data_IF_642548840792
#
_entry.id   IF_642548840792
#
_cell.length_a   1.000
_cell.length_b   1.000
_cell.length_c   1.000
_cell.angle_alpha   90.00
_cell.angle_beta   90.00
_cell.angle_gamma   90.00
#
_symmetry.space_group_name_H-M   'P 1'
#
loop_
_entity.id
_entity.type
_entity.pdbx_description
1 polymer ?
#
# COMPACT_ATOMS: atom_id res chain seq x y z
N UNK A 1 43.33 -73.87 -4.86
CA UNK A 1 43.26 -72.61 -3.67
C UNK A 1 42.53 -71.41 -5.12
N UNK A 2 41.29 -71.08 -4.51
CA UNK A 2 40.73 -69.87 -5.04
C UNK A 2 40.41 -68.66 -3.78
N UNK A 3 40.76 -67.89 -4.07
CA UNK A 3 40.87 -66.92 -3.16
C UNK A 3 39.27 -65.66 -3.65
N UNK A 4 38.08 -65.97 -2.90
CA UNK A 4 37.41 -65.18 -2.83
C UNK A 4 37.87 -63.87 -2.53
N UNK A 5 37.75 -62.51 -3.55
CA UNK A 5 38.20 -61.23 -2.94
C UNK A 5 36.59 -60.29 -3.29
N UNK A 6 36.09 -60.16 -1.60
CA UNK A 6 34.95 -59.27 -1.27
C UNK A 6 34.67 -58.02 -1.77
N UNK A 7 34.36 -57.40 -2.33
CA UNK A 7 34.00 -55.80 -3.07
C UNK A 7 32.74 -55.32 -1.56
N UNK A 8 33.46 -54.38 -1.33
CA UNK A 8 32.80 -53.85 -0.33
C UNK A 8 32.43 -52.58 -1.46
N UNK A 9 31.28 -52.29 -1.42
CA UNK A 9 30.83 -51.32 -1.81
C UNK A 9 30.32 -50.02 -0.59
N UNK A 10 30.59 -48.56 -1.10
CA UNK A 10 30.23 -47.67 -0.17
C UNK A 10 28.87 -47.24 -0.32
N UNK A 11 27.98 -46.84 0.60
CA UNK A 11 26.55 -46.85 0.58
C UNK A 11 26.82 -45.33 0.80
N UNK A 12 26.35 -44.59 -0.28
CA UNK A 12 26.03 -43.04 -0.43
C UNK A 12 25.16 -42.82 0.12
N UNK A 13 24.85 -42.31 1.09
CA UNK A 13 23.70 -41.73 1.79
C UNK A 13 23.05 -40.05 1.09
N UNK A 14 22.19 -39.98 0.28
CA UNK A 14 22.05 -39.19 -1.01
C UNK A 14 20.87 -38.08 1.11
N UNK A 15 21.73 -37.07 1.51
CA UNK A 15 21.29 -36.38 2.53
C UNK A 15 20.02 -35.34 1.70
N UNK A 16 18.70 -35.95 1.86
CA UNK A 16 17.38 -35.30 1.66
C UNK A 16 17.63 -34.06 2.70
N UNK A 17 17.57 -32.88 1.45
CA UNK A 17 17.79 -31.22 2.01
C UNK A 17 16.45 -31.45 2.22
N UNK A 18 15.13 -31.89 3.17
CA UNK A 18 14.16 -31.17 2.98
C UNK A 18 13.31 -29.74 2.99
N UNK A 19 13.27 -29.35 1.64
CA UNK A 19 12.72 -27.82 1.80
C UNK A 19 11.85 -28.12 2.42
N UNK A 20 11.82 -26.84 3.87
CA UNK A 20 10.64 -26.83 4.83
C UNK A 20 9.79 -26.02 3.63
N UNK A 21 8.71 -26.99 3.06
CA UNK A 21 7.50 -25.90 2.60
C UNK A 21 7.45 -24.71 4.18
N UNK A 22 7.48 -23.91 3.51
CA UNK A 22 6.97 -22.32 4.21
C UNK A 22 5.56 -23.11 4.65
N UNK A 23 5.10 -22.78 5.85
CA UNK A 23 3.72 -22.68 6.47
C UNK A 23 3.34 -21.49 5.76
N UNK A 24 1.95 -21.25 5.79
CA UNK A 24 0.94 -20.54 5.12
C UNK A 24 1.60 -19.24 6.00
N UNK A 25 1.98 -18.07 5.52
CA UNK A 25 1.93 -16.46 6.20
C UNK A 25 1.35 -16.40 7.51
N UNK A 26 1.96 -16.16 8.08
CA UNK A 26 0.98 -15.79 10.25
C UNK A 26 0.47 -14.93 9.82
N UNK A 27 -0.90 -15.03 10.25
CA UNK A 27 -1.67 -13.68 10.19
C UNK A 27 -1.48 -12.28 11.20
N UNK A 28 -1.72 -10.95 10.81
CA UNK A 28 -1.21 -10.29 11.57
C UNK A 28 -2.71 -9.92 12.54
N UNK A 29 -2.15 -9.56 13.81
CA UNK A 29 -3.25 -9.10 15.00
C UNK A 29 -3.21 -8.21 14.67
N UNK A 30 -5.05 -7.63 15.48
CA UNK A 30 -5.43 -6.23 15.08
C UNK A 30 -4.28 -5.46 16.53
N UNK A 31 -3.66 -6.12 17.10
CA UNK A 31 -2.66 -5.31 18.14
C UNK A 31 -1.30 -4.99 17.33
N UNK A 32 -1.15 -5.53 15.94
CA UNK A 32 -0.06 -5.06 15.33
C UNK A 32 -0.01 -3.52 14.48
N UNK A 33 -1.53 -3.11 14.28
CA UNK A 33 -1.51 -2.04 13.58
C UNK A 33 -0.75 -0.80 13.85
N UNK A 34 -0.35 -0.56 15.17
CA UNK A 34 -0.39 0.91 15.60
C UNK A 34 1.09 0.73 15.26
N UNK A 35 2.16 -0.43 15.59
CA UNK A 35 3.82 -0.21 15.36
C UNK A 35 3.86 -0.42 13.92
N UNK A 36 2.70 -0.57 12.93
CA UNK A 36 3.25 -1.35 11.62
C UNK A 36 3.54 0.16 10.81
N UNK A 37 3.06 0.96 11.47
CA UNK A 37 2.99 2.45 10.85
C UNK A 37 4.57 3.47 10.99
N UNK A 38 4.73 3.61 10.26
CA UNK A 38 5.97 4.48 10.43
C UNK A 38 5.52 5.71 11.29
N UNK A 39 6.73 6.06 11.58
CA UNK A 39 6.94 7.47 12.59
C UNK A 39 7.43 8.90 11.75
N UNK A 40 6.72 9.23 12.44
CA UNK A 40 7.35 10.95 11.69
C UNK A 40 8.64 11.15 11.92
N UNK A 41 9.60 10.83 12.58
CA UNK A 41 10.65 10.50 12.00
C UNK A 41 11.32 9.79 11.15
N UNK A 42 10.51 8.84 11.32
CA UNK A 42 11.19 7.77 9.52
C UNK A 42 10.36 8.48 8.43
N UNK A 43 9.09 8.93 8.64
CA UNK A 43 8.56 9.57 7.23
C UNK A 43 9.44 10.49 6.81
N UNK A 44 10.25 11.46 7.95
CA UNK A 44 10.43 13.16 7.56
C UNK A 44 11.86 12.60 6.75
N UNK A 45 12.45 11.67 7.55
CA UNK A 45 13.69 11.21 6.84
C UNK A 45 13.30 10.04 5.04
N UNK A 46 12.12 9.72 4.75
CA UNK A 46 12.07 9.20 3.74
C UNK A 46 11.51 10.07 2.63
N UNK A 47 10.83 11.05 3.36
CA UNK A 47 10.20 12.09 2.23
C UNK A 47 11.31 13.15 2.12
N UNK A 48 12.29 13.27 2.62
CA UNK A 48 13.80 13.97 2.62
C UNK A 48 13.01 15.43 2.87
N UNK A 49 12.57 15.21 4.10
CA UNK A 49 12.13 16.76 4.55
C UNK A 49 12.14 16.90 6.01
N UNK A 50 11.61 18.03 6.63
CA UNK A 50 11.63 18.31 7.94
C UNK A 50 10.32 18.72 8.29
N UNK A 51 9.86 18.50 9.46
CA UNK A 51 8.20 19.46 9.87
C UNK A 51 7.24 18.79 9.52
N UNK A 52 7.08 17.40 8.99
CA UNK A 52 6.08 17.09 8.76
C UNK A 52 4.76 16.54 9.95
N UNK A 53 3.60 16.92 10.21
CA UNK A 53 3.04 17.09 11.41
C UNK A 53 2.04 15.56 11.37
N UNK A 54 2.15 15.06 11.60
CA UNK A 54 1.23 13.74 12.01
C UNK A 54 -0.36 14.15 12.35
N UNK A 55 -0.91 13.95 12.07
CA UNK A 55 -2.40 13.85 12.70
C UNK A 55 -2.85 12.62 13.43
N UNK A 56 -4.23 12.76 14.37
CA UNK A 56 -4.43 11.84 15.16
C UNK A 56 -5.09 10.42 14.13
N UNK A 57 -4.75 9.58 14.46
CA UNK A 57 -5.03 8.22 13.47
C UNK A 57 -6.71 7.92 13.48
N UNK A 58 -6.91 7.58 12.43
CA UNK A 58 -8.41 7.15 12.33
C UNK A 58 -8.57 5.64 12.12
N UNK A 59 -9.58 5.08 12.39
CA UNK A 59 -10.06 3.49 12.43
C UNK A 59 -11.37 3.53 11.87
N UNK A 60 -11.25 4.19 10.92
CA UNK A 60 -12.84 4.69 10.41
C UNK A 60 -12.41 4.71 8.86
N UNK A 61 -13.38 4.19 7.90
CA UNK A 61 -13.24 4.59 6.28
C UNK A 61 -13.57 5.61 6.11
N UNK A 62 -13.56 6.23 4.81
CA UNK A 62 -13.77 7.75 4.73
C UNK A 62 -15.29 6.72 3.35
N UNK A 63 -16.15 8.19 3.27
CA UNK A 63 -16.76 8.16 1.96
C UNK A 63 -17.36 9.28 1.26
N UNK A 64 -16.76 9.24 -0.05
CA UNK A 64 -16.33 9.96 -0.69
C UNK A 64 -17.22 9.46 -2.38
N UNK A 65 -18.39 8.56 -1.94
CA UNK A 65 -19.30 8.71 -3.38
C UNK A 65 -19.98 9.74 -3.71
N UNK A 66 -20.20 10.47 -2.77
CA UNK A 66 -20.99 11.90 -2.96
C UNK A 66 -19.88 12.95 -4.05
N UNK A 67 -18.71 12.73 -3.92
CA UNK A 67 -17.85 13.52 -4.53
C UNK A 67 -17.49 12.80 -6.33
N UNK A 68 -17.05 11.19 -6.05
CA UNK A 68 -16.67 10.45 -6.94
C UNK A 68 -17.71 9.20 -6.92
N UNK A 69 -18.71 9.40 -7.72
CA UNK A 69 -19.76 8.20 -7.66
C UNK A 69 -18.76 7.42 -8.65
N UNK A 70 -17.93 7.37 -9.14
CA UNK A 70 -16.71 6.35 -10.18
C UNK A 70 -16.36 5.41 -9.36
N UNK A 71 -16.66 3.91 -9.45
CA UNK A 71 -15.61 3.31 -7.93
C UNK A 71 -14.82 2.88 -8.50
N UNK A 72 -14.43 2.74 -10.23
CA UNK A 72 -13.25 2.44 -10.31
C UNK A 72 -12.07 3.16 -9.98
N UNK A 73 -12.46 4.73 -10.38
CA UNK A 73 -11.48 5.58 -9.79
C UNK A 73 -11.35 5.86 -8.04
N UNK A 74 -12.43 6.13 -7.48
CA UNK A 74 -12.73 6.21 -6.11
C UNK A 74 -11.91 6.02 -5.17
N UNK A 75 -11.37 4.23 -5.13
CA UNK A 75 -10.16 3.99 -4.42
C UNK A 75 -8.77 3.90 -5.31
N UNK A 76 -8.76 4.06 -6.62
CA UNK A 76 -7.28 4.76 -6.76
C UNK A 76 -7.06 6.19 -6.75
N UNK A 77 -8.07 7.23 -6.34
CA UNK A 77 -8.25 8.51 -5.90
C UNK A 77 -7.93 8.94 -4.48
N UNK A 78 -8.65 8.02 -3.68
CA UNK A 78 -8.52 7.91 -1.91
C UNK A 78 -8.14 6.80 -1.47
N UNK A 79 -7.91 6.96 0.04
CA UNK A 79 -6.85 5.68 0.62
C UNK A 79 -8.69 5.82 1.71
N UNK A 80 -8.50 3.91 1.52
CA UNK A 80 -9.61 3.76 2.58
C UNK A 80 -10.75 4.09 2.69
N UNK A 81 -11.57 3.91 1.19
CA UNK A 81 -12.42 4.23 0.94
C UNK A 81 -13.96 3.32 1.62
N UNK A 82 -14.73 3.67 2.04
CA UNK A 82 -16.26 2.41 2.81
C UNK A 82 -16.74 2.03 1.39
N UNK A 83 -17.09 2.61 0.33
CA UNK A 83 -17.62 2.04 -0.95
C UNK A 83 -16.68 0.93 -1.84
N UNK A 84 -15.32 0.94 -1.68
CA UNK A 84 -14.20 0.20 -1.77
C UNK A 84 -14.27 -0.86 -1.21
N UNK A 85 -13.84 -0.80 -0.28
CA UNK A 85 -13.68 -1.32 0.73
C UNK A 85 -15.28 -2.49 1.73
N UNK A 86 -16.11 -2.15 1.61
CA UNK A 86 -17.25 -2.64 2.38
C UNK A 86 -17.34 -3.10 3.48
N UNK A 87 -17.58 -3.97 4.15
CA UNK A 87 -17.57 -4.58 5.32
C UNK A 87 -16.93 -5.97 5.70
N UNK A 88 -15.94 -6.20 4.74
CA UNK A 88 -14.89 -7.35 4.66
C UNK A 88 -13.66 -6.92 6.02
N UNK A 89 -13.48 -5.83 5.79
CA UNK A 89 -12.20 -5.36 7.18
C UNK A 89 -12.90 -5.22 8.37
N UNK A 90 -11.70 -6.12 9.44
CA UNK A 90 -11.91 -6.40 10.92
C UNK A 90 -11.71 -5.24 11.96
N UNK A 91 -10.25 -4.66 11.20
CA UNK A 91 -9.95 -3.42 11.98
C UNK A 91 -8.89 -2.49 11.09
N UNK A 92 -9.10 -1.40 10.96
CA UNK A 92 -7.77 -0.49 10.41
C UNK A 92 -7.16 0.64 11.39
N UNK A 93 -6.14 0.76 10.37
CA UNK A 93 -5.45 2.17 11.59
C UNK A 93 -4.74 2.92 10.54
N UNK A 94 -5.27 4.24 9.89
CA UNK A 94 -4.18 5.41 9.36
C UNK A 94 -4.15 6.36 10.00
N UNK A 95 -2.47 7.10 9.50
CA UNK A 95 -2.35 8.39 10.16
C UNK A 95 -1.99 9.34 8.56
N UNK A 96 -2.48 10.09 8.50
CA UNK A 96 -2.22 11.71 7.54
C UNK A 96 -0.58 12.06 8.36
N UNK A 97 -0.02 12.31 7.30
CA UNK A 97 1.19 13.38 7.65
C UNK A 97 1.15 14.69 6.98
N UNK A 98 1.48 15.93 7.27
CA UNK A 98 1.80 16.69 5.90
C UNK A 98 2.59 17.91 6.44
N UNK A 99 3.38 18.31 5.36
CA UNK A 99 4.69 19.58 5.98
C UNK A 99 4.50 20.52 5.01
N UNK A 100 4.23 21.82 5.08
CA UNK A 100 3.83 22.44 6.16
C UNK A 100 2.27 21.85 6.53
N UNK A 101 1.74 21.93 8.19
CA UNK A 101 0.93 21.25 8.25
C UNK A 101 -0.04 22.38 8.13
N UNK A 102 -0.71 22.83 6.87
CA UNK A 102 -1.82 23.77 6.72
C UNK A 102 -2.35 22.80 4.99
N UNK A 103 -3.44 23.55 4.34
CA UNK A 103 -4.32 23.70 3.15
C UNK A 103 -3.48 23.59 1.83
N UNK A 104 -1.80 24.74 1.99
CA UNK A 104 -1.29 24.49 1.13
C UNK A 104 0.35 23.97 1.50
N UNK A 105 -0.03 22.55 1.84
CA UNK A 105 1.26 21.47 1.95
C UNK A 105 1.88 21.08 1.06
N UNK A 106 3.72 21.39 0.98
CA UNK A 106 4.30 20.60 0.08
C UNK A 106 4.84 19.35 -0.30
N UNK A 107 4.31 18.35 0.92
CA UNK A 107 4.47 17.10 1.22
C UNK A 107 3.31 16.68 2.33
N UNK A 108 2.78 15.40 1.75
CA UNK A 108 1.90 14.61 2.02
C UNK A 108 2.17 12.79 2.04
N UNK A 109 2.20 12.18 3.03
CA UNK A 109 1.87 10.88 3.47
C UNK A 109 0.79 10.34 3.74
N UNK A 110 -0.15 9.68 3.61
CA UNK A 110 -0.92 8.72 4.08
C UNK A 110 -0.76 7.46 4.34
N UNK A 111 -0.96 6.82 5.36
CA UNK A 111 -0.44 5.31 5.17
C UNK A 111 -1.24 5.05 6.18
N UNK A 112 -1.60 3.71 5.45
CA UNK A 112 -2.85 3.16 6.00
C UNK A 112 -2.61 1.63 5.98
N UNK A 113 -3.34 0.55 7.27
CA UNK A 113 -3.20 -0.85 7.63
C UNK A 113 -4.65 -1.36 7.70
N UNK A 114 -5.06 -1.88 7.02
CA UNK A 114 -6.47 -2.71 7.05
C UNK A 114 -5.96 -4.49 7.30
N UNK A 115 -6.52 -4.65 8.18
CA UNK A 115 -6.87 -6.41 8.51
C UNK A 115 -8.20 -6.90 7.70
N UNK A 116 -8.04 -8.13 7.12
CA UNK A 116 -9.11 -8.66 6.34
C UNK A 116 -9.21 -10.02 7.44
N UNK A 117 -10.17 -10.92 7.59
CA UNK A 117 -10.25 -11.97 8.15
C UNK A 117 -9.34 -13.33 7.64
N UNK A 118 -8.98 -12.95 6.70
CA UNK A 118 -8.20 -14.22 5.87
C UNK A 118 -7.38 -13.51 5.06
N UNK A 119 -6.06 -14.06 4.43
CA UNK A 119 -4.99 -14.03 3.58
C UNK A 119 -5.96 -14.09 2.49
N UNK A 120 -6.65 -14.92 1.93
CA UNK A 120 -7.09 -14.96 0.58
C UNK A 120 -8.25 -13.85 0.49
N UNK A 121 -9.10 -13.19 1.17
CA UNK A 121 -9.93 -12.13 1.27
C UNK A 121 -9.15 -10.84 1.14
N UNK A 122 -7.81 -10.66 1.72
CA UNK A 122 -6.75 -10.01 1.08
C UNK A 122 -6.86 -9.69 0.19
N UNK A 123 -6.08 -11.04 -0.59
CA UNK A 123 -5.51 -11.03 -2.04
C UNK A 123 -6.89 -10.85 -2.87
N UNK A 124 -7.89 -11.17 -2.82
CA UNK A 124 -9.02 -11.10 -3.72
C UNK A 124 -9.81 -9.74 -3.55
N UNK A 125 -8.84 -8.74 -2.08
CA UNK A 125 -9.42 -7.63 -2.52
C UNK A 125 -7.97 -6.51 -3.73
N UNK A 126 -7.24 -7.21 -3.19
CA UNK A 126 -6.21 -6.54 -4.12
C UNK A 126 -6.24 -6.73 -5.27
N UNK A 127 -6.90 -8.33 -6.10
CA UNK A 127 -7.34 -8.32 -7.41
C UNK A 127 -8.60 -7.38 -8.00
N UNK A 128 -9.89 -7.79 -7.20
CA UNK A 128 -10.82 -6.62 -7.93
C UNK A 128 -10.46 -5.14 -7.56
N UNK A 129 -9.16 -4.96 -6.85
CA UNK A 129 -8.69 -3.40 -7.10
C UNK A 129 -8.18 -3.40 -7.90
N UNK A 130 -7.01 -4.06 -8.66
CA UNK A 130 -6.11 -3.83 -9.94
C UNK A 130 -7.51 -4.15 -11.08
N UNK A 131 -8.05 -4.81 -11.27
CA UNK A 131 -9.58 -4.52 -12.05
C UNK A 131 -9.86 -2.94 -12.31
N UNK A 132 -9.96 -2.60 -11.09
CA UNK A 132 -11.11 -1.09 -10.85
C UNK A 132 -9.87 0.02 -11.30
N UNK A 133 -8.44 0.08 -11.04
CA UNK A 133 -7.49 1.01 -10.47
C UNK A 133 -7.09 0.74 -12.39
N UNK A 134 -6.91 -0.61 -13.16
CA UNK A 134 -6.89 -0.58 -14.69
C UNK A 134 -7.85 0.82 -15.74
N UNK A 135 -9.25 0.34 -15.22
CA UNK A 135 -9.89 1.20 -15.53
C UNK A 135 -9.67 2.85 -15.02
N UNK A 136 -8.63 3.11 -14.38
CA UNK A 136 -8.56 4.66 -13.77
C UNK A 136 -6.89 4.80 -14.52
N UNK A 137 -6.35 4.14 -15.30
CA UNK A 137 -5.39 4.98 -15.83
C UNK A 137 -5.47 5.96 -16.41
N UNK A 138 -4.51 6.75 -16.46
CA UNK A 138 -4.69 7.98 -17.82
C UNK A 138 -5.93 8.74 -17.74
N UNK A 139 -5.91 8.50 -16.46
CA UNK A 139 -7.78 9.34 -16.25
C UNK A 139 -7.31 10.65 -15.53
N UNK A 140 -8.76 11.69 -15.83
CA UNK A 140 -8.92 13.35 -15.18
C UNK A 140 -9.84 12.80 -13.97
N UNK A 141 -9.48 13.28 -13.04
CA UNK A 141 -10.73 13.52 -11.76
C UNK A 141 -10.77 14.71 -11.65
N UNK A 142 -11.99 15.65 -12.03
CA UNK A 142 -12.26 16.78 -12.09
C UNK A 142 -13.82 17.01 -11.32
N UNK A 143 -13.44 17.30 -9.90
CA UNK A 143 -14.85 17.19 -9.08
C UNK A 143 -15.18 18.80 -8.65
N UNK A 144 -16.58 19.54 -8.96
CA UNK A 144 -16.94 20.58 -8.50
C UNK A 144 -17.65 20.47 -7.21
N UNK A 145 -17.41 21.35 -6.30
CA UNK A 145 -18.49 21.04 -4.51
C UNK A 145 -18.39 22.13 -4.13
N UNK A 146 -19.67 22.72 -4.31
CA UNK A 146 -20.81 23.74 -4.00
C UNK A 146 -20.20 25.08 -5.47
N UNK A 147 -20.41 24.51 -6.33
CA UNK A 147 -19.91 25.34 -7.38
C UNK A 147 -18.33 26.20 -7.37
N UNK A 148 -17.68 25.11 -6.31
CA UNK A 148 -15.97 25.74 -6.81
C UNK A 148 -15.56 24.20 -6.80
N UNK A 149 -14.18 24.25 -7.71
CA UNK A 149 -13.39 23.37 -8.76
C UNK A 149 -12.93 22.75 -7.30
N UNK A 150 -12.49 21.50 -6.75
CA UNK A 150 -11.65 21.28 -6.19
C UNK A 150 -10.36 20.26 -6.57
N UNK A 151 -9.25 20.33 -6.25
CA UNK A 151 -7.93 20.16 -7.11
C UNK A 151 -7.62 18.78 -8.14
N UNK A 152 -7.57 19.43 -9.30
CA UNK A 152 -7.68 18.06 -10.41
C UNK A 152 -6.43 16.98 -9.70
N UNK A 153 -6.86 16.23 -10.50
CA UNK A 153 -6.11 15.00 -9.98
C UNK A 153 -5.77 14.22 -11.72
N UNK A 154 -4.65 13.71 -11.90
CA UNK A 154 -4.77 13.01 -13.31
C UNK A 154 -3.90 11.81 -13.14
N UNK A 155 -4.18 10.54 -13.68
CA UNK A 155 -3.29 9.34 -13.36
C UNK A 155 -2.51 9.40 -14.36
N UNK A 156 -1.10 8.43 -14.04
CA UNK A 156 -0.18 8.00 -15.25
C UNK A 156 -0.69 6.14 -15.46
N UNK A 157 0.36 5.43 -15.63
CA UNK A 157 0.35 4.08 -16.35
C UNK A 157 0.44 2.96 -14.23
N UNK A 158 -0.75 2.46 -14.50
CA UNK A 158 -0.93 1.37 -13.43
C UNK A 158 0.42 0.35 -13.55
N UNK A 159 1.26 0.44 -12.62
CA UNK A 159 2.68 -1.12 -12.23
C UNK A 159 1.73 -2.01 -11.44
N UNK A 160 1.35 -3.29 -11.58
CA UNK A 160 0.64 -4.34 -11.26
C UNK A 160 1.75 -5.18 -10.98
N UNK A 161 1.36 -5.87 -9.86
CA UNK A 161 2.36 -7.36 -9.57
C UNK A 161 1.45 -8.07 -8.19
N UNK A 162 1.65 -9.42 -8.63
CA UNK A 162 1.01 -10.37 -7.39
C UNK A 162 0.49 -9.72 -6.45
N UNK A 163 1.16 -8.90 -5.67
CA UNK A 163 1.06 -8.12 -4.38
C UNK A 163 0.93 -6.82 -3.77
N UNK A 164 1.02 -6.05 -4.83
CA UNK A 164 1.13 -4.88 -4.89
C UNK A 164 0.72 -3.82 -6.25
N UNK A 165 -0.02 -2.84 -6.09
CA UNK A 165 -0.31 -1.95 -7.43
C UNK A 165 0.34 -0.80 -6.77
N UNK A 166 0.99 0.37 -8.00
CA UNK A 166 1.40 1.18 -7.80
C UNK A 166 0.89 2.01 -9.23
N UNK A 167 0.36 2.83 -8.75
CA UNK A 167 -0.25 4.22 -9.58
C UNK A 167 0.28 5.67 -9.40
N UNK A 168 1.37 6.10 -10.13
CA UNK A 168 1.82 7.63 -10.12
C UNK A 168 0.59 8.74 -10.65
N UNK A 169 0.43 9.58 -9.93
CA UNK A 169 -0.28 11.01 -10.79
C UNK A 169 -0.44 12.20 -9.63
N UNK A 170 -0.73 12.91 -10.73
CA UNK A 170 -0.26 14.79 -10.05
C UNK A 170 -1.42 15.18 -9.97
N UNK A 171 -1.55 15.78 -8.65
CA UNK A 171 -2.78 16.59 -8.50
C UNK A 171 -2.29 18.20 -8.70
N UNK A 172 -3.57 19.52 -9.14
CA UNK A 172 -3.39 20.32 -9.47
C UNK A 172 -4.21 21.02 -8.66
N UNK A 173 -3.73 22.51 -7.93
CA UNK A 173 -4.37 23.05 -6.94
C UNK A 173 -4.19 24.28 -7.53
N UNK A 174 -5.06 25.19 -8.22
CA UNK A 174 -4.64 26.86 -9.15
C UNK A 174 -3.33 26.24 -9.81
N UNK A 175 -2.36 27.45 -9.30
CA UNK A 175 -0.56 27.04 -10.12
C UNK A 175 0.27 26.27 -9.22
N UNK A 176 -0.62 25.66 -8.61
CA UNK A 176 0.59 24.46 -7.46
C UNK A 176 -0.03 22.86 -7.89
N UNK A 177 1.41 22.70 -8.59
CA UNK A 177 1.02 21.21 -8.85
C UNK A 177 2.01 19.97 -7.70
N UNK A 178 1.40 18.92 -7.66
CA UNK A 178 2.34 18.04 -7.12
C UNK A 178 2.14 16.76 -7.97
N UNK A 179 3.52 16.02 -7.52
CA UNK A 179 3.54 14.69 -8.01
C UNK A 179 3.33 13.36 -6.98
N UNK A 180 2.85 12.95 -7.26
CA UNK A 180 2.20 11.66 -6.15
C UNK A 180 2.06 10.08 -6.53
N UNK A 181 1.94 9.25 -5.92
CA UNK A 181 2.14 8.33 -5.59
C UNK A 181 1.57 7.66 -4.93
N UNK A 182 0.32 6.84 -5.76
CA UNK A 182 -0.36 5.33 -4.54
C UNK A 182 -0.27 4.37 -4.80
N UNK A 183 -0.17 3.38 -3.57
CA UNK A 183 0.49 2.28 -3.72
C UNK A 183 -0.61 1.23 -2.71
N UNK A 184 -0.88 0.13 -3.47
CA UNK A 184 -1.65 -0.82 -2.33
C UNK A 184 -1.29 -2.32 -2.35
N UNK A 185 -1.16 -2.83 -1.71
CA UNK A 185 -0.44 -3.71 -1.39
C UNK A 185 -0.99 -5.02 -0.04
N UNK A 186 -0.74 -6.31 -0.35
CA UNK A 186 -1.01 -7.14 0.35
C UNK A 186 0.39 -7.98 0.90
N UNK A 187 -0.02 -8.52 2.44
CA UNK A 187 0.81 -9.34 2.82
C UNK A 187 0.33 -10.35 4.23
N UNK A 188 0.26 -11.55 3.83
CA UNK A 188 -1.24 -12.15 4.29
C UNK A 188 -2.47 -11.92 4.74
N UNK A 189 -3.03 -11.46 5.28
CA UNK A 189 -4.35 -10.73 5.86
C UNK A 189 -4.17 -9.32 6.14
N UNK A 190 -3.13 -8.56 5.48
CA UNK A 190 -2.93 -7.47 5.82
C UNK A 190 -3.16 -6.49 4.41
N UNK A 191 -3.68 -5.81 4.01
CA UNK A 191 -4.41 -4.69 2.96
C UNK A 191 -3.04 -3.04 3.65
N UNK A 192 -2.18 -2.99 2.92
CA UNK A 192 -1.65 -1.43 2.98
C UNK A 192 -2.07 -0.64 1.89
N UNK A 193 -2.53 0.36 2.19
CA UNK A 193 -3.03 1.23 1.50
C UNK A 193 -2.12 3.03 1.42
N UNK A 194 -1.71 3.49 0.62
CA UNK A 194 -0.61 4.19 1.21
C UNK A 194 -0.52 5.41 -0.69
N UNK A 195 -0.94 6.69 0.21
CA UNK A 195 -0.40 7.78 -0.72
C UNK A 195 0.57 8.78 -0.08
N UNK A 196 1.50 8.91 -0.99
CA UNK A 196 2.54 10.08 -0.74
C UNK A 196 2.62 11.34 -2.01
N UNK A 197 2.41 12.26 -1.79
CA UNK A 197 2.57 13.87 -2.31
C UNK A 197 4.22 14.16 -2.39
N UNK A 198 4.70 15.11 -2.97
CA UNK A 198 5.71 15.88 -3.33
C UNK A 198 5.52 17.06 -4.30
N UNK A 199 6.33 18.05 -3.87
CA UNK A 199 6.41 19.09 -5.12
C UNK A 199 6.24 18.59 -6.69
N UNK A 200 5.69 19.69 -7.39
CA UNK A 200 5.74 19.15 -8.94
C UNK A 200 7.63 18.55 -9.10
N UNK A 201 7.42 18.30 -10.21
CA UNK A 201 8.34 17.56 -11.34
C UNK A 201 9.76 16.94 -9.92
N UNK A 202 9.07 16.20 -8.88
CA UNK A 202 9.57 15.85 -8.37
C UNK A 202 9.41 13.60 -8.58
N UNK A 203 10.54 12.94 -8.27
CA UNK A 203 10.31 11.66 -8.72
C UNK A 203 9.41 11.09 -7.34
N UNK A 204 8.30 10.76 -7.01
CA UNK A 204 7.72 10.20 -6.06
C UNK A 204 7.69 8.41 -6.21
N UNK A 205 8.44 8.07 -5.28
CA UNK A 205 8.71 6.57 -4.68
C UNK A 205 7.93 6.05 -3.65
N UNK A 206 8.02 6.90 -2.89
CA UNK A 206 7.38 6.90 -1.08
C UNK A 206 6.35 6.00 -0.72
N UNK A 207 5.22 6.27 -1.68
CA UNK A 207 4.40 4.85 -1.22
C UNK A 207 4.79 3.52 -1.55
N UNK A 208 5.38 3.28 -2.36
CA UNK A 208 6.44 1.88 -2.33
C UNK A 208 7.00 1.14 -1.05
N UNK A 209 8.35 2.72 -1.13
CA UNK A 209 8.83 2.48 -0.13
C UNK A 209 8.13 2.55 1.22
N UNK A 210 7.04 2.99 1.57
CA UNK A 210 6.07 2.67 3.00
C UNK A 210 5.73 1.34 2.96
N UNK A 211 4.84 0.61 1.99
CA UNK A 211 5.13 -0.70 1.72
C UNK A 211 5.95 -1.50 1.81
N UNK A 212 7.24 -1.13 1.47
CA UNK A 212 8.61 -2.47 2.04
C UNK A 212 8.99 -2.52 2.91
N UNK A 213 8.82 -1.26 3.80
CA UNK A 213 9.03 -0.73 5.56
C UNK A 213 8.11 -1.52 6.27
N UNK A 214 6.20 -1.48 5.87
CA UNK A 214 5.61 -2.29 6.51
C UNK A 214 5.92 -3.68 6.29
N UNK A 215 6.42 -4.28 5.16
CA UNK A 215 6.41 -5.78 5.26
C UNK A 215 7.77 -6.07 5.95
N UNK A 216 8.73 -5.16 5.79
CA UNK A 216 9.76 -5.81 7.16
C UNK A 216 9.61 -5.55 8.19
N UNK A 217 8.42 -4.78 8.87
CA UNK A 217 8.53 -4.43 10.21
C UNK A 217 7.18 -5.82 10.80
N UNK A 218 6.42 -6.74 9.41
CA UNK A 218 6.15 -7.81 9.93
C UNK A 218 6.69 -9.15 10.15
N UNK A 219 8.04 -9.20 9.88
CA UNK A 219 9.32 -10.35 9.76
C UNK A 219 9.56 -10.35 11.23
N UNK A 220 9.32 -9.47 11.93
CA UNK A 220 9.92 -9.43 13.04
C UNK A 220 9.34 -9.76 14.48
#
# INVERSE_FOLDING_TARGET
MFSLIMLVLPATSCADNGDKAQGPPEEVPKSALERLLLTTGQVNAMMTTVGMVAHPPVTEMSDHRNLLPNLNCLGAWQVNESAIYGDRWTAMRQVLLRGPDRDNWDNLLVQSVVIFPSTQEAAGFLDQSADRWSNCTNHNVNITLNGRPLPRWRSGDLTETDSELILPFTRTDGDQTRACQRALAVAANLVMDIQACKPGGSSVTQAAEVVDKIKAAMAR
#
